data_IF_323248430221
#
_entry.id   IF_323248430221
#
_cell.length_a   1.000
_cell.length_b   1.000
_cell.length_c   1.000
_cell.angle_alpha   90.00
_cell.angle_beta   90.00
_cell.angle_gamma   90.00
#
_symmetry.space_group_name_H-M   'P 1'
#
loop_
_entity.id
_entity.type
_entity.pdbx_description
1 polymer ?
#
# COMPACT_ATOMS: atom_id res chain seq x y z
N UNK A 1 20.01 10.95 -16.41
CA UNK A 1 19.55 11.28 -15.53
C UNK A 1 19.29 10.13 -14.60
N UNK A 2 18.59 10.17 -13.64
CA UNK A 2 18.56 8.80 -12.37
C UNK A 2 16.98 9.73 -12.51
N UNK A 3 15.96 8.78 -12.81
CA UNK A 3 14.59 8.70 -12.24
C UNK A 3 14.31 7.84 -11.05
N UNK A 4 13.40 9.05 -9.96
CA UNK A 4 13.02 8.44 -8.83
C UNK A 4 10.98 8.12 -8.73
N UNK A 5 10.89 7.15 -8.51
CA UNK A 5 9.88 7.22 -8.44
C UNK A 5 9.09 6.81 -6.59
N UNK A 6 8.94 8.03 -6.89
CA UNK A 6 8.65 8.30 -4.85
C UNK A 6 7.53 9.02 -3.98
N UNK A 7 7.38 9.43 -3.27
CA UNK A 7 6.59 10.26 -2.76
C UNK A 7 5.94 9.82 -1.36
N UNK A 8 7.42 8.36 -0.62
CA UNK A 8 7.16 7.80 0.07
C UNK A 8 8.07 8.44 1.12
N UNK A 9 8.58 8.01 2.39
CA UNK A 9 9.37 8.43 3.28
C UNK A 9 10.73 7.99 2.67
N UNK A 10 10.69 6.69 2.32
CA UNK A 10 12.18 6.20 1.36
C UNK A 10 12.46 7.07 0.29
N UNK A 11 11.51 7.28 -0.54
CA UNK A 11 12.53 8.40 -1.26
C UNK A 11 12.89 9.90 -1.05
N UNK A 12 12.22 10.46 0.17
CA UNK A 12 12.93 11.54 1.02
C UNK A 12 13.98 10.78 1.58
N UNK A 13 13.96 10.35 2.20
CA UNK A 13 15.50 9.92 2.97
C UNK A 13 16.49 9.69 1.95
N UNK A 14 16.20 9.12 0.99
CA UNK A 14 17.55 8.45 -0.33
C UNK A 14 17.69 10.03 -1.15
N UNK A 15 16.69 10.90 -1.35
CA UNK A 15 16.62 12.33 -1.96
C UNK A 15 17.65 13.17 -0.88
N UNK A 16 17.75 12.97 0.14
CA UNK A 16 18.34 14.11 1.53
C UNK A 16 19.52 13.34 1.41
N UNK A 17 19.87 12.05 1.66
CA UNK A 17 21.57 11.77 1.35
C UNK A 17 22.29 11.72 0.01
N UNK A 18 21.45 11.61 -0.97
CA UNK A 18 22.26 11.81 -2.25
C UNK A 18 22.77 13.11 -2.55
N UNK A 19 23.79 12.91 -2.97
CA UNK A 19 24.75 14.61 -3.45
C UNK A 19 24.20 14.99 -4.53
N UNK A 20 24.23 14.53 -5.47
CA UNK A 20 23.77 15.04 -7.05
C UNK A 20 22.33 15.47 -7.21
N UNK A 21 21.76 16.08 -6.60
CA UNK A 21 20.44 16.13 -6.64
C UNK A 21 19.89 16.66 -8.07
N UNK A 22 20.55 17.44 -8.54
CA UNK A 22 20.65 18.20 -10.37
C UNK A 22 20.63 16.82 -10.92
N UNK A 23 21.03 16.16 -10.67
CA UNK A 23 20.75 14.24 -11.79
C UNK A 23 19.37 13.89 -11.35
N UNK A 24 18.81 14.02 -10.48
CA UNK A 24 17.57 13.48 -9.87
C UNK A 24 16.36 14.02 -10.61
N UNK A 25 15.47 13.30 -10.64
CA UNK A 25 14.24 13.41 -11.24
C UNK A 25 13.19 12.74 -10.46
N UNK A 26 12.33 13.59 -9.80
CA UNK A 26 11.13 12.87 -8.69
C UNK A 26 9.73 13.03 -9.29
N UNK A 27 9.05 11.79 -9.67
CA UNK A 27 8.07 11.34 -9.80
C UNK A 27 7.15 11.25 -8.34
N UNK A 28 5.74 11.93 -8.12
CA UNK A 28 5.11 11.69 -7.35
C UNK A 28 3.54 11.52 -7.85
N UNK A 29 2.85 10.36 -7.25
CA UNK A 29 1.52 10.28 -7.34
C UNK A 29 0.75 11.18 -7.15
N UNK A 30 0.67 11.83 -5.98
CA UNK A 30 -0.17 12.99 -5.25
C UNK A 30 0.17 14.06 -4.88
N UNK A 31 -0.06 15.34 -5.30
CA UNK A 31 0.89 16.93 -4.91
C UNK A 31 1.22 17.22 -3.26
N UNK A 32 0.48 16.12 -2.58
CA UNK A 32 1.20 16.32 -1.10
C UNK A 32 2.50 15.37 -1.14
N UNK A 33 2.77 14.17 -1.65
CA UNK A 33 4.11 13.89 -1.59
C UNK A 33 5.09 15.00 -2.84
N UNK A 34 4.72 15.61 -3.36
CA UNK A 34 5.55 16.44 -4.25
C UNK A 34 5.93 17.45 -3.52
N UNK A 35 5.14 18.29 -3.11
CA UNK A 35 5.38 19.61 -1.64
C UNK A 35 6.34 19.23 -0.74
N UNK A 36 6.50 17.71 -0.03
CA UNK A 36 7.44 17.06 0.77
C UNK A 36 8.66 16.99 0.05
N UNK A 37 8.69 17.01 -1.11
CA UNK A 37 10.04 16.85 -1.80
C UNK A 37 10.67 18.35 -2.70
N UNK A 38 10.06 19.06 -2.12
CA UNK A 38 10.31 20.87 -2.55
C UNK A 38 11.37 21.48 -2.10
N UNK A 39 11.96 21.12 -0.54
CA UNK A 39 12.94 21.22 0.08
C UNK A 39 14.38 20.58 0.06
N UNK A 40 13.93 20.05 -1.12
CA UNK A 40 15.52 19.16 -1.46
C UNK A 40 16.00 19.86 -2.48
N UNK A 41 15.60 20.53 -3.32
CA UNK A 41 16.05 21.35 -4.67
C UNK A 41 16.32 20.08 -5.82
N UNK A 42 15.33 19.22 -5.61
CA UNK A 42 15.28 18.62 -6.80
C UNK A 42 14.06 18.58 -7.89
N UNK A 43 14.46 18.10 -9.28
CA UNK A 43 13.32 18.33 -10.15
C UNK A 43 12.05 17.64 -9.65
N UNK A 44 10.64 17.71 -9.34
CA UNK A 44 9.63 17.02 -9.18
C UNK A 44 8.62 16.91 -10.32
N UNK A 45 7.72 16.45 -10.52
CA UNK A 45 6.93 15.83 -11.58
C UNK A 45 5.52 15.20 -10.64
N UNK A 46 4.68 15.79 -10.42
CA UNK A 46 3.18 15.39 -10.11
C UNK A 46 2.46 14.86 -10.76
N UNK A 47 3.01 13.11 -11.32
CA UNK A 47 1.77 12.61 -12.52
C UNK A 47 1.79 10.70 -12.07
N UNK A 48 0.34 10.67 -12.46
CA UNK A 48 0.54 9.45 -12.74
C UNK A 48 0.81 8.88 -13.98
N UNK A 49 1.05 8.00 -14.69
CA UNK A 49 1.94 7.76 -15.71
C UNK A 49 1.55 6.13 -15.66
N UNK A 50 1.23 6.32 -16.71
CA UNK A 50 0.85 5.27 -17.65
C UNK A 50 2.18 4.48 -18.28
N UNK A 51 2.22 2.90 -18.57
CA UNK A 51 3.49 1.98 -18.88
C UNK A 51 3.97 3.37 -20.30
N UNK A 52 3.14 3.61 -21.42
CA UNK A 52 3.52 4.23 -22.71
C UNK A 52 3.74 5.92 -22.28
N UNK A 53 3.48 6.39 -21.20
CA UNK A 53 3.81 7.88 -20.77
C UNK A 53 5.32 7.67 -19.93
N UNK A 54 5.60 6.41 -19.10
CA UNK A 54 6.89 6.56 -18.49
C UNK A 54 8.02 6.09 -19.95
N UNK A 55 7.82 5.35 -20.94
CA UNK A 55 8.27 5.63 -21.85
C UNK A 55 8.92 6.55 -22.49
N UNK A 56 7.50 7.38 -22.80
CA UNK A 56 7.72 8.66 -22.99
C UNK A 56 8.66 9.62 -22.36
N UNK A 57 8.55 9.73 -21.23
CA UNK A 57 9.19 10.25 -20.30
C UNK A 57 10.97 9.66 -20.09
N UNK A 58 10.67 9.10 -20.29
CA UNK A 58 12.17 7.99 -20.14
C UNK A 58 13.20 8.84 -21.43
N UNK A 59 12.55 8.81 -22.79
CA UNK A 59 12.74 9.75 -23.84
C UNK A 59 13.04 11.01 -23.73
N UNK A 60 12.28 11.46 -22.97
CA UNK A 60 12.13 13.31 -22.83
C UNK A 60 13.15 13.92 -22.10
N UNK A 61 12.90 13.31 -20.60
CA UNK A 61 13.85 13.44 -19.95
C UNK A 61 15.53 12.78 -19.94
N UNK A 62 15.72 11.67 -21.03
CA UNK A 62 16.94 11.47 -21.23
C UNK A 62 17.54 10.70 -19.89
N UNK A 63 16.63 9.72 -19.36
CA UNK A 63 16.81 8.90 -18.37
C UNK A 63 17.62 8.03 -18.48
N UNK A 64 18.30 7.57 -17.52
CA UNK A 64 19.37 6.38 -17.90
C UNK A 64 18.98 5.57 -17.00
N UNK A 65 18.69 5.50 -16.01
CA UNK A 65 18.22 4.63 -14.34
C UNK A 65 17.09 5.00 -13.92
N UNK A 66 16.14 3.95 -13.85
CA UNK A 66 15.27 4.03 -12.76
C UNK A 66 15.60 3.59 -11.71
N UNK A 67 14.84 4.64 -10.10
CA UNK A 67 14.95 3.68 -9.03
C UNK A 67 13.51 3.66 -8.88
N UNK A 68 12.86 2.62 -8.28
CA UNK A 68 11.36 2.74 -7.62
C UNK A 68 11.36 2.56 -5.97
N UNK A 69 10.96 3.60 -6.01
CA UNK A 69 11.21 3.62 -4.26
C UNK A 69 9.62 4.18 -3.91
N UNK A 70 8.80 3.48 -4.77
CA UNK A 70 7.29 3.47 -4.80
C UNK A 70 6.91 2.66 -3.19
N UNK A 71 5.79 2.80 -2.96
CA UNK A 71 5.19 2.10 -1.73
C UNK A 71 5.15 0.27 -2.06
N UNK A 72 5.45 0.06 -1.06
CA UNK A 72 5.05 -1.88 -1.83
C UNK A 72 4.20 -2.37 -2.31
N UNK A 73 2.91 -1.63 -2.00
CA UNK A 73 1.89 -1.89 -2.44
C UNK A 73 1.07 -1.16 -3.85
N UNK A 74 2.14 -0.57 -4.20
CA UNK A 74 2.32 0.72 -5.50
C UNK A 74 2.71 -0.62 -6.87
N UNK A 75 2.04 -2.01 -6.83
CA UNK A 75 2.09 -3.09 -7.93
C UNK A 75 2.27 -2.12 -9.44
N UNK A 76 1.32 -1.36 -10.02
CA UNK A 76 0.95 -1.12 -10.99
C UNK A 76 2.32 -0.56 -11.72
N UNK A 77 2.83 1.12 -10.42
CA UNK A 77 3.60 1.68 -11.48
C UNK A 77 5.27 1.13 -11.12
N UNK A 78 5.13 0.04 -10.26
CA UNK A 78 6.56 -0.92 -10.39
C UNK A 78 6.51 -2.05 -11.62
N UNK A 79 5.30 -2.42 -12.16
CA UNK A 79 5.35 -3.08 -13.13
C UNK A 79 5.59 -2.21 -14.46
N UNK A 80 4.73 -1.07 -14.33
CA UNK A 80 4.71 -0.29 -15.55
C UNK A 80 6.07 0.20 -15.96
N UNK A 81 6.84 0.35 -15.25
CA UNK A 81 8.36 1.21 -14.59
C UNK A 81 9.29 0.00 -15.16
N UNK A 82 9.08 -1.31 -14.91
CA UNK A 82 9.89 -2.13 -15.17
C UNK A 82 10.01 -2.69 -16.68
N UNK A 83 8.45 -3.09 -17.47
CA UNK A 83 8.77 -3.08 -18.65
C UNK A 83 8.81 -1.72 -19.46
N UNK A 84 8.31 -0.61 -19.13
CA UNK A 84 9.11 0.64 -19.59
C UNK A 84 10.75 0.87 -19.72
N UNK A 85 11.52 0.28 -18.40
CA UNK A 85 12.80 0.25 -17.95
C UNK A 85 13.04 -0.75 -19.91
N UNK A 86 12.85 -1.95 -19.41
CA UNK A 86 13.08 -3.11 -20.51
C UNK A 86 12.86 -2.34 -21.90
N UNK A 87 11.99 -1.93 -22.45
CA UNK A 87 11.84 -1.72 -23.73
C UNK A 87 12.75 0.12 -24.41
N UNK A 88 13.12 0.65 -23.03
CA UNK A 88 14.29 1.57 -23.41
C UNK A 88 15.34 0.70 -22.98
N UNK A 89 15.68 -0.23 -22.34
CA UNK A 89 17.00 -0.56 -22.57
C UNK A 89 17.84 0.22 -20.95
N UNK A 90 17.12 0.48 -20.45
CA UNK A 90 17.52 1.05 -19.23
C UNK A 90 17.93 0.22 -17.90
N UNK A 91 18.45 0.99 -17.04
CA UNK A 91 18.78 0.14 -15.69
C UNK A 91 17.56 -0.03 -14.84
N UNK A 92 16.75 -1.08 -14.15
CA UNK A 92 15.83 -0.55 -12.93
C UNK A 92 16.47 -1.32 -12.08
N UNK A 93 15.44 -0.72 -10.55
CA UNK A 93 16.58 -0.84 -9.47
C UNK A 93 15.39 -0.57 -8.29
N UNK A 94 14.29 -1.84 -7.49
CA UNK A 94 13.66 -1.32 -6.62
C UNK A 94 14.46 -1.11 -5.25
N UNK A 95 14.37 -0.20 -4.57
CA UNK A 95 14.29 -0.56 -2.93
C UNK A 95 12.90 -0.75 -2.38
N UNK A 96 13.37 -1.92 -0.85
CA UNK A 96 11.95 -1.96 -0.29
C UNK A 96 12.67 -2.54 1.15
N UNK A 97 12.31 -1.81 1.88
CA UNK A 97 13.09 -2.52 3.18
C UNK A 97 12.53 -3.96 3.57
N UNK A 98 13.72 -4.41 4.45
CA UNK A 98 13.52 -5.67 4.85
C UNK A 98 12.27 -5.75 6.32
N UNK A 99 11.02 -6.69 6.14
CA UNK A 99 10.04 -6.68 6.78
C UNK A 99 10.74 -7.58 7.69
N UNK A 100 11.46 -7.16 8.77
CA UNK A 100 11.74 -8.16 10.33
C UNK A 100 10.46 -8.40 10.84
N UNK A 101 9.77 -9.51 10.49
CA UNK A 101 8.26 -10.06 11.51
C UNK A 101 8.21 -11.47 11.29
N UNK A 102 7.90 -11.45 12.86
CA UNK A 102 7.71 -12.51 13.27
C UNK A 102 6.59 -13.61 12.48
N UNK A 103 6.72 -15.17 12.14
CA UNK A 103 5.44 -15.89 11.57
C UNK A 103 4.46 -16.06 12.79
N UNK A 104 3.48 -14.85 13.38
CA UNK A 104 1.73 -16.07 14.01
C UNK A 104 1.71 -17.30 12.96
N UNK A 105 1.69 -18.00 13.63
CA UNK A 105 1.12 -19.43 12.93
C UNK A 105 -0.10 -19.17 12.84
N UNK A 106 -0.78 -18.61 13.34
CA UNK A 106 -2.47 -18.44 13.25
C UNK A 106 -2.97 -17.38 12.44
N UNK A 107 -1.93 -16.42 11.91
CA UNK A 107 -2.65 -15.56 10.55
C UNK A 107 -2.72 -16.44 9.34
N UNK A 108 -3.63 -15.95 8.84
CA UNK A 108 -4.10 -16.16 7.27
C UNK A 108 -3.51 -15.51 6.44
N UNK A 109 -2.69 -15.30 5.51
CA UNK A 109 -1.48 -14.58 4.43
C UNK A 109 -2.37 -14.49 3.02
N UNK A 110 -3.03 -13.53 2.38
CA UNK A 110 -3.08 -13.47 1.04
C UNK A 110 -2.00 -12.23 0.25
N UNK A 111 -1.97 -12.24 -0.75
CA UNK A 111 -1.11 -11.48 -1.58
C UNK A 111 -1.98 -11.04 -2.60
N UNK A 112 -3.17 -10.60 -2.76
CA UNK A 112 -4.17 -9.89 -3.31
C UNK A 112 -5.50 -9.87 -2.82
N UNK A 113 -6.19 -8.98 -3.09
CA UNK A 113 -7.45 -8.25 -2.46
C UNK A 113 -8.28 -9.48 -2.84
N UNK A 114 -8.37 -9.80 -4.66
CA UNK A 114 -9.35 -10.90 -4.65
C UNK A 114 -9.09 -12.58 -4.45
N UNK A 115 -7.95 -12.49 -3.71
CA UNK A 115 -7.74 -14.46 -3.19
C UNK A 115 -8.52 -13.91 -2.05
N UNK A 116 -8.55 -12.71 -0.77
CA UNK A 116 -9.32 -12.51 0.54
C UNK A 116 -10.74 -12.63 0.10
N UNK A 117 -11.44 -12.27 -1.16
CA UNK A 117 -12.39 -11.94 -1.68
C UNK A 117 -13.12 -13.36 -1.91
N UNK A 118 -12.65 -14.27 -2.77
CA UNK A 118 -13.00 -15.36 -2.68
C UNK A 118 -12.79 -16.17 -1.73
N UNK A 119 -11.54 -16.00 -0.55
CA UNK A 119 -11.65 -16.51 0.55
C UNK A 119 -12.78 -16.56 1.59
N UNK A 120 -13.18 -15.48 1.75
CA UNK A 120 -14.19 -14.86 2.75
C UNK A 120 -15.71 -14.81 2.46
N UNK A 121 -15.67 -15.11 1.35
CA UNK A 121 -17.29 -15.45 0.83
C UNK A 121 -17.88 -16.56 1.58
N UNK A 122 -16.85 -17.65 1.63
CA UNK A 122 -17.70 -18.60 2.22
C UNK A 122 -17.67 -18.87 3.66
N UNK A 123 -17.09 -17.81 4.52
CA UNK A 123 -16.75 -17.47 6.13
C UNK A 123 -17.70 -17.53 6.87
N UNK A 124 -18.34 -18.16 7.78
CA UNK A 124 -19.43 -17.84 8.52
C UNK A 124 -19.34 -16.77 9.48
N UNK A 125 -20.24 -15.62 9.95
CA UNK A 125 -19.80 -14.72 11.49
C UNK A 125 -19.24 -13.64 10.69
N UNK A 126 -18.98 -12.54 11.48
CA UNK A 126 -19.03 -11.22 11.34
C UNK A 126 -17.16 -11.07 10.33
N UNK A 127 -17.63 -10.04 9.81
CA UNK A 127 -15.65 -9.96 9.63
C UNK A 127 -15.82 -8.80 8.92
N UNK A 128 -14.27 -7.71 9.48
CA UNK A 128 -14.52 -6.71 10.09
C UNK A 128 -12.82 -6.42 8.51
N UNK A 129 -13.38 -5.77 7.53
CA UNK A 129 -12.34 -5.14 6.22
C UNK A 129 -11.51 -3.94 7.13
N UNK A 130 -10.44 -3.94 7.02
CA UNK A 130 -9.92 -2.72 7.70
C UNK A 130 -8.78 -1.89 6.33
N UNK A 131 -9.31 -2.48 5.10
CA UNK A 131 -8.19 -2.08 3.65
C UNK A 131 -8.78 -0.45 3.47
N UNK A 132 -9.77 -0.05 3.85
CA UNK A 132 -10.28 1.30 3.19
C UNK A 132 -11.08 1.12 2.56
N UNK A 133 -11.67 2.15 1.90
CA UNK A 133 -12.64 2.08 0.34
C UNK A 133 -12.28 2.00 -0.80
N UNK A 134 -10.59 1.90 -1.02
CA UNK A 134 -10.41 1.72 -2.50
C UNK A 134 -10.50 0.62 -3.03
N UNK A 135 -10.97 -0.57 -2.37
CA UNK A 135 -10.86 -1.88 -3.13
C UNK A 135 -12.66 -2.21 -2.50
N UNK A 136 -13.50 -1.52 -2.27
CA UNK A 136 -14.68 -1.80 -1.71
C UNK A 136 -15.73 -2.48 -2.85
N UNK A 137 -15.71 -2.19 -3.86
CA UNK A 137 -16.34 -2.22 -5.31
C UNK A 137 -15.74 -3.79 -5.55
N UNK A 138 -14.66 -4.70 -4.80
CA UNK A 138 -14.36 -6.06 -5.41
C UNK A 138 -15.48 -6.85 -4.27
N UNK A 139 -15.64 -6.23 -3.05
CA UNK A 139 -16.73 -6.89 -2.57
C UNK A 139 -18.07 -7.30 -2.75
N UNK A 140 -18.39 -6.26 -3.90
CA UNK A 140 -20.13 -6.41 -4.26
C UNK A 140 -19.97 -7.68 -4.78
N UNK A 141 -21.38 -7.60 -4.53
CA UNK A 141 -22.36 -9.41 -4.70
C UNK A 141 -21.81 -10.28 -4.05
N UNK A 142 -21.02 -10.20 -3.10
CA UNK A 142 -20.84 -11.49 -2.19
C UNK A 142 -21.81 -11.97 -1.63
N UNK A 143 -22.26 -13.01 -1.50
CA UNK A 143 -23.65 -14.00 -1.07
C UNK A 143 -23.65 -13.57 0.47
N UNK A 144 -22.36 -13.50 1.35
CA UNK A 144 -22.54 -12.88 2.58
C UNK A 144 -21.98 -11.09 3.53
N UNK A 145 -22.15 -10.35 1.71
CA UNK A 145 -22.09 -9.00 2.21
C UNK A 145 -22.47 -8.52 3.59
N UNK A 146 -23.49 -9.12 3.57
CA UNK A 146 -24.42 -8.41 5.13
C UNK A 146 -23.76 -9.19 6.65
N UNK A 147 -22.85 -9.61 6.71
CA UNK A 147 -21.62 -9.69 7.62
C UNK A 147 -20.36 -8.97 7.50
N UNK A 148 -20.13 -8.71 6.27
CA UNK A 148 -18.69 -7.68 6.46
C UNK A 148 -19.30 -6.40 6.58
N UNK A 149 -18.28 -5.50 7.84
CA UNK A 149 -18.11 -4.57 8.04
C UNK A 149 -16.80 -3.69 7.67
N UNK A 150 -17.26 -2.89 6.98
CA UNK A 150 -16.10 -2.07 6.72
C UNK A 150 -15.66 -0.50 7.09
N UNK A 151 -14.11 -0.71 7.39
CA UNK A 151 -13.54 0.75 8.77
C UNK A 151 -12.94 1.58 7.21
N UNK A 152 -13.60 2.92 7.19
CA UNK A 152 -13.38 3.56 6.24
C UNK A 152 -13.10 5.12 6.74
N UNK A 153 -12.62 6.02 5.98
CA UNK A 153 -12.39 7.23 6.37
C UNK A 153 -14.18 8.18 6.64
N UNK A 154 -14.09 8.88 8.01
CA UNK A 154 -15.62 9.72 7.62
C UNK A 154 -15.94 10.99 6.79
N UNK A 155 -15.45 10.26 5.80
CA UNK A 155 -15.49 10.98 4.22
C UNK A 155 -16.90 10.96 3.53
N UNK A 156 -17.36 11.89 3.25
CA UNK A 156 -19.11 11.34 2.42
C UNK A 156 -18.83 10.59 1.10
N UNK A 157 -17.53 11.26 0.47
CA UNK A 157 -17.49 10.23 -0.73
C UNK A 157 -17.70 8.76 -0.41
N UNK A 158 -16.41 8.28 0.78
CA UNK A 158 -15.80 7.23 1.11
C UNK A 158 -17.48 6.00 1.41
N UNK A 159 -18.43 7.27 2.75
CA UNK A 159 -19.69 6.31 2.96
C UNK A 159 -20.42 6.30 1.66
N UNK A 160 -20.57 6.89 1.07
CA UNK A 160 -21.33 7.04 -0.63
C UNK A 160 -20.97 6.05 -1.19
N UNK A 161 -19.34 5.69 -1.71
CA UNK A 161 -18.86 4.81 -2.46
C UNK A 161 -19.32 3.40 -1.69
N UNK A 162 -19.24 3.46 -0.40
CA UNK A 162 -19.79 2.00 0.32
C UNK A 162 -21.26 1.30 0.32
N UNK A 163 -21.92 2.55 0.36
CA UNK A 163 -23.66 2.06 -0.29
C UNK A 163 -23.65 2.07 -1.25
N UNK A 164 -23.34 2.45 -2.55
CA UNK A 164 -23.52 2.35 -3.66
C UNK A 164 -22.73 0.91 -4.01
N UNK A 165 -21.83 0.04 -3.58
CA UNK A 165 -22.03 -1.03 -3.59
C UNK A 165 -22.77 -2.14 -2.52
N UNK A 166 -23.95 -1.58 -2.52
CA UNK A 166 -24.81 -2.35 -1.36
C UNK A 166 -24.40 -2.40 0.11
N UNK A 167 -23.16 -1.75 0.45
CA UNK A 167 -22.97 -1.92 1.83
C UNK A 167 -24.00 -1.33 2.79
N UNK A 168 -24.76 -1.83 3.98
CA UNK A 168 -25.57 -1.37 4.16
C UNK A 168 -24.84 -0.41 5.74
N UNK A 169 -25.77 0.85 5.88
CA UNK A 169 -24.97 1.47 6.51
C UNK A 169 -24.53 1.09 8.14
N UNK A 170 -25.48 0.49 8.51
CA UNK A 170 -25.00 -0.63 9.68
C UNK A 170 -23.81 -1.25 10.01
N UNK A 171 -22.98 -2.06 9.00
CA UNK A 171 -22.02 -2.67 8.50
C UNK A 171 -20.87 -1.24 7.96
N UNK A 172 -21.16 -0.14 8.58
CA UNK A 172 -20.21 1.01 8.03
C UNK A 172 -19.26 1.71 9.29
N UNK A 173 -17.86 1.50 9.55
CA UNK A 173 -17.78 2.05 10.78
C UNK A 173 -16.73 3.42 10.31
N UNK A 174 -16.88 4.21 10.12
CA UNK A 174 -16.67 5.52 9.24
C UNK A 174 -16.14 6.77 10.70
N UNK A 175 -14.59 5.57 10.74
CA UNK A 175 -13.46 6.63 11.56
C UNK A 175 -12.58 6.90 11.03
N UNK A 176 -11.21 7.71 11.82
CA UNK A 176 -10.27 8.01 11.35
C UNK A 176 -9.35 7.46 12.58
N UNK A 177 -8.20 6.47 12.05
CA UNK A 177 -6.87 6.32 12.97
C UNK A 177 -5.94 7.18 13.45
N UNK A 178 -4.77 6.87 14.05
CA UNK A 178 -4.49 5.44 14.45
C UNK A 178 -5.63 5.11 15.75
N UNK A 179 -5.72 3.88 15.75
CA UNK A 179 -6.56 2.89 16.60
C UNK A 179 -5.75 2.72 17.51
N UNK A 180 -6.05 2.86 18.60
CA UNK A 180 -5.46 1.76 20.00
C UNK A 180 -5.75 0.12 19.87
N UNK A 181 -5.22 -0.19 21.11
CA UNK A 181 -5.75 -1.44 21.11
C UNK A 181 -6.83 -1.67 21.72
N UNK A 182 -7.46 -0.62 22.54
CA UNK A 182 -8.59 -0.75 23.33
C UNK A 182 -9.64 -0.20 22.51
N UNK A 183 -9.57 0.93 21.82
CA UNK A 183 -10.17 0.52 20.72
C UNK A 183 -10.94 -0.16 19.15
N UNK A 184 -9.66 -1.08 19.12
CA UNK A 184 -10.38 -2.04 18.26
C UNK A 184 -10.67 -2.96 18.97
N UNK A 185 -10.32 -3.37 19.57
CA UNK A 185 -11.15 -4.66 21.46
C UNK A 185 -12.50 -4.58 21.19
N UNK A 186 -12.73 -3.58 21.48
CA UNK A 186 -13.80 -2.65 21.80
C UNK A 186 -14.57 -3.46 20.44
N UNK A 187 -14.36 -2.21 19.35
CA UNK A 187 -14.90 -3.03 18.12
C UNK A 187 -15.45 -4.24 18.16
N UNK A 188 -13.90 -4.88 17.87
CA UNK A 188 -14.25 -6.11 17.55
C UNK A 188 -15.33 -7.13 18.41
N UNK A 189 -15.25 -7.16 19.49
CA UNK A 189 -16.74 -7.68 20.85
C UNK A 189 -17.74 -6.95 20.33
N UNK A 190 -18.12 -5.62 19.94
CA UNK A 190 -19.15 -5.10 19.71
C UNK A 190 -19.92 -5.77 18.54
N UNK A 191 -19.10 -6.06 17.60
CA UNK A 191 -19.80 -5.94 16.41
C UNK A 191 -19.42 -7.51 16.78
N UNK A 192 -19.15 -8.62 16.84
CA UNK A 192 -18.87 -9.94 17.11
C UNK A 192 -18.15 -10.69 15.92
N UNK A 193 -17.02 -9.98 15.74
CA UNK A 193 -15.97 -10.08 14.60
C UNK A 193 -15.16 -11.31 15.14
N UNK A 194 -15.72 -12.43 13.77
CA UNK A 194 -15.03 -13.66 13.69
C UNK A 194 -13.85 -13.47 12.85
N UNK A 195 -13.41 -12.34 11.87
CA UNK A 195 -12.19 -12.43 11.19
C UNK A 195 -11.86 -11.51 10.62
N UNK A 196 -10.67 -10.56 10.56
CA UNK A 196 -10.23 -9.46 10.13
C UNK A 196 -9.13 -9.25 9.18
N UNK A 197 -10.06 -8.67 8.33
CA UNK A 197 -9.11 -8.30 7.29
C UNK A 197 -8.27 -7.51 7.42
N UNK A 198 -6.68 -7.04 7.36
CA UNK A 198 -5.85 -6.38 7.40
C UNK A 198 -4.82 -5.91 6.51
N UNK A 199 -4.36 -4.98 5.82
CA UNK A 199 -2.71 -4.99 5.94
C UNK A 199 -1.71 -5.71 6.19
N UNK A 200 -1.22 -6.58 5.82
CA UNK A 200 0.52 -6.84 6.78
C UNK A 200 1.11 -5.73 6.59
N UNK A 201 1.72 -4.98 7.61
CA UNK A 201 2.79 -3.26 7.63
C UNK A 201 3.24 -3.70 8.89
N UNK A 202 4.46 -3.26 8.30
CA UNK A 202 5.62 -3.00 9.88
C UNK A 202 5.77 -1.92 10.75
N UNK A 203 5.48 -2.06 11.51
CA UNK A 203 6.54 -1.63 12.76
C UNK A 203 5.68 0.05 13.01
N UNK A 204 4.76 0.66 12.23
CA UNK A 204 4.20 2.21 11.62
C UNK A 204 2.63 2.03 12.05
N UNK A 205 2.20 2.91 13.22
CA UNK A 205 0.49 3.12 12.92
C UNK A 205 -0.81 1.98 13.18
N UNK A 206 -0.39 1.24 14.30
CA UNK A 206 -1.88 0.71 14.99
C UNK A 206 -2.18 -0.50 14.60
N UNK A 207 -0.97 -1.00 13.74
CA UNK A 207 -0.53 -2.82 13.22
C UNK A 207 -1.17 -3.67 14.58
N UNK A 208 0.46 -3.25 15.38
CA UNK A 208 0.54 -4.17 16.77
C UNK A 208 -0.53 -4.22 17.22
N UNK A 209 -1.40 -3.47 17.83
CA UNK A 209 -2.50 -2.94 18.32
C UNK A 209 -3.85 -3.48 17.86
N UNK A 210 -3.64 -3.51 16.53
CA UNK A 210 -4.81 -4.36 16.06
C UNK A 210 -4.95 -5.86 16.32
N UNK A 211 -3.45 -6.50 15.80
CA UNK A 211 -3.43 -7.84 15.92
C UNK A 211 -3.38 -8.19 17.36
N UNK A 212 -2.76 -7.56 18.35
CA UNK A 212 -2.83 -7.70 20.07
C UNK A 212 -4.34 -7.80 20.12
N UNK A 213 -5.23 -7.04 19.46
CA UNK A 213 -6.78 -6.77 19.86
C UNK A 213 -7.19 -7.95 19.35
N UNK A 214 -7.12 -8.49 17.89
CA UNK A 214 -7.34 -9.56 17.43
C UNK A 214 -7.33 -11.26 18.14
N UNK A 215 -6.23 -11.39 18.66
CA UNK A 215 -5.70 -12.36 19.42
C UNK A 215 -6.34 -12.40 20.75
N UNK A 216 -6.58 -11.32 21.69
CA UNK A 216 -7.58 -10.96 22.98
C UNK A 216 -9.15 -11.68 22.60
N UNK A 217 -9.19 -11.04 21.19
CA UNK A 217 -10.97 -11.29 20.38
C UNK A 217 -10.60 -12.70 20.63
N UNK A 218 -9.90 -13.75 19.84
CA UNK A 218 -9.84 -14.69 19.91
C UNK A 218 -10.63 -14.81 17.59
N UNK A 219 -9.85 -13.46 17.38
CA UNK A 219 -10.44 -13.24 15.92
C UNK A 219 -9.51 -13.46 15.07
N UNK A 220 -9.61 -14.47 13.77
CA UNK A 220 -8.89 -14.84 12.81
C UNK A 220 -8.07 -13.30 12.16
N UNK A 221 -7.23 -13.21 12.33
CA UNK A 221 -6.28 -12.14 11.03
C UNK A 221 -5.98 -12.91 9.95
N UNK A 222 -6.81 -12.31 8.89
CA UNK A 222 -6.87 -12.69 7.25
C UNK A 222 -5.56 -11.08 6.98
N UNK A 223 -4.46 -11.41 6.54
CA UNK A 223 -3.26 -10.38 6.16
C UNK A 223 -3.45 -10.38 4.74
N UNK A 224 -3.87 -9.28 4.04
CA UNK A 224 -3.24 -8.91 2.88
C UNK A 224 -1.35 -8.33 2.57
N UNK A 225 -0.82 -9.67 2.38
CA UNK A 225 0.47 -8.95 2.32
C UNK A 225 0.79 -8.22 1.27
N UNK A 226 2.33 -7.68 0.62
CA UNK A 226 3.03 -7.32 -0.24
C UNK A 226 3.01 -8.34 -1.19
N UNK A 227 2.31 -7.55 -2.21
CA UNK A 227 2.68 -8.64 -3.58
C UNK A 227 3.97 -9.26 -3.38
N UNK A 228 4.42 -10.06 -4.14
CA UNK A 228 5.51 -10.87 -4.69
C UNK A 228 5.95 -10.53 -5.83
N UNK A 229 6.50 -9.60 -6.30
CA UNK A 229 6.59 -9.19 -7.38
C UNK A 229 8.37 -9.65 -7.48
N UNK A 230 8.99 -10.01 -8.79
CA UNK A 230 10.53 -10.26 -9.16
C UNK A 230 10.80 -9.48 -9.84
N UNK A 231 11.54 -8.27 -8.60
CA UNK A 231 12.25 -7.18 -9.40
C UNK A 231 13.59 -7.36 -10.29
N UNK A 232 14.09 -7.28 -11.65
CA UNK A 232 15.43 -7.42 -11.57
C UNK A 232 16.92 -7.18 -10.70
N UNK A 233 16.46 -6.15 -9.86
CA UNK A 233 17.33 -6.03 -8.84
C UNK A 233 16.74 -4.96 -8.00
N UNK A 234 17.15 -5.88 -6.40
CA UNK A 234 16.52 -5.03 -5.19
C UNK A 234 17.40 -4.72 -4.12
N UNK A 235 17.62 -3.90 -3.31
CA UNK A 235 18.25 -3.35 -1.90
C UNK A 235 17.29 -3.08 -1.15
N UNK A 236 17.39 -3.35 -0.31
CA UNK A 236 16.68 -3.78 1.52
C UNK A 236 17.32 -2.82 2.30
N UNK A 237 18.65 -2.25 2.01
CA UNK A 237 18.89 -1.00 2.85
C UNK A 237 19.90 -0.30 1.91
N UNK A 238 19.32 1.66 2.37
CA UNK A 238 19.42 2.67 1.54
C UNK A 238 20.90 2.84 1.57
N UNK A 239 21.83 2.56 2.32
CA UNK A 239 22.95 2.57 1.78
C UNK A 239 23.86 1.68 1.21
N UNK A 240 23.19 0.64 1.29
CA UNK A 240 23.48 -0.77 -0.21
C UNK A 240 23.57 -0.21 -1.69
N UNK A 241 22.01 0.73 -1.56
CA UNK A 241 21.51 0.98 -2.45
C UNK A 241 21.91 2.21 -2.91
N UNK A 242 22.79 3.14 -2.34
CA UNK A 242 23.54 4.42 -2.90
C UNK A 242 24.86 4.21 -3.16
N UNK A 243 25.32 3.28 -2.25
CA UNK A 243 26.66 2.42 -3.16
C UNK A 243 26.55 2.06 -4.32
N UNK A 244 25.41 1.91 -5.22
CA UNK A 244 25.50 1.08 -5.89
C UNK A 244 24.75 1.57 -7.26
N UNK A 245 24.73 3.14 -6.90
CA UNK A 245 24.04 4.15 -8.04
C UNK A 245 25.10 5.11 -9.04
#
# INVERSE_FOLDING_TARGET
>A
MIWIIGGTKDSRDFVQLYNQKENLIVTTATEYGGKLLEEFNVKVVTARLTEIEMEKFVEKEKISKVIDLSHPYAVEVSQNAMVASKNKNIDYIRFERENLETEDENNIIFYSVDEIVTYIENLQGNILITLGSNNIEKFQNLKNIGNLYFRILPKWEMIKKAEDCGILPKNIVAMQGPFTYDMNLAMLKQLNIKYMVSKKGGNTGGEREKIEAAKANNTLSILLDRPKIKYPKVYFKIDDLLKNI
#
